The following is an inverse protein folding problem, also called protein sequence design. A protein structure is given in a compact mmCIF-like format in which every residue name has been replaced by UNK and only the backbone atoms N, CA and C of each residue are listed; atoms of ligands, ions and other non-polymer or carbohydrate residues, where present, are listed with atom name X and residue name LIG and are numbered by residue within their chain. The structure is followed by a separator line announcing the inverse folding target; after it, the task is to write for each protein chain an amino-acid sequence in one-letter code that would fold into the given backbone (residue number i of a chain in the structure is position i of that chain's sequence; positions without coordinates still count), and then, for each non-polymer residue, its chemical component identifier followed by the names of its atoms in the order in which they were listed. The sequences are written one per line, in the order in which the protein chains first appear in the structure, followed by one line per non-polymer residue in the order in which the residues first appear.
data_IF_763125670728
#
_entry.id   IF_763125670728
#
_cell.length_a   1.000
_cell.length_b   1.000
_cell.length_c   1.000
_cell.angle_alpha   90.00
_cell.angle_beta   90.00
_cell.angle_gamma   90.00
#
_symmetry.space_group_name_H-M   'P 1'
#
loop_
_entity.id
_entity.type
_entity.pdbx_description
1 polymer ?
#
# COMPACT_ATOMS: atom_id res chain seq x y z
N UNK A 1 -8.22 19.72 3.16
CA UNK A 1 -7.81 18.71 2.28
C UNK A 1 -7.39 17.80 3.24
N UNK A 2 -7.57 16.03 3.30
CA UNK A 2 -6.74 15.33 4.84
C UNK A 2 -6.13 14.25 3.71
N UNK A 3 -5.37 13.58 4.27
CA UNK A 3 -4.87 12.22 3.83
C UNK A 3 -5.99 10.88 4.53
N UNK A 4 -6.16 10.60 3.79
CA UNK A 4 -6.32 9.35 4.55
C UNK A 4 -6.03 7.93 3.61
N UNK A 5 -5.99 6.83 4.55
CA UNK A 5 -4.56 5.76 4.76
C UNK A 5 -5.38 4.34 4.92
N UNK A 6 -5.38 3.47 4.08
CA UNK A 6 -5.94 2.13 4.25
C UNK A 6 -4.33 1.16 4.89
N UNK A 7 -4.43 0.18 5.82
CA UNK A 7 -3.76 -1.05 5.48
C UNK A 7 -3.64 -1.72 4.76
N UNK A 8 -3.04 -2.14 3.71
CA UNK A 8 -2.96 -3.00 2.12
C UNK A 8 -3.57 -4.44 3.36
N UNK A 9 -4.19 -5.66 2.46
CA UNK A 9 -4.57 -6.61 2.39
C UNK A 9 -3.43 -7.59 1.68
N UNK A 10 -3.21 -8.57 2.32
CA UNK A 10 -2.15 -9.45 1.71
C UNK A 10 -3.03 -10.99 1.70
N UNK A 11 -3.14 -11.37 0.25
CA UNK A 11 -4.19 -11.82 0.06
C UNK A 11 -3.45 -13.49 0.06
N UNK A 12 -2.42 -13.77 0.11
CA UNK A 12 -1.44 -14.94 0.27
C UNK A 12 -0.02 -14.44 0.44
N UNK A 13 0.36 -15.54 1.05
CA UNK A 13 2.18 -14.91 1.37
C UNK A 13 2.63 -15.34 0.28
N UNK A 14 1.92 -15.80 -1.18
CA UNK A 14 2.73 -16.31 -1.99
C UNK A 14 2.72 -15.51 -3.40
N UNK A 15 1.78 -14.64 -3.17
CA UNK A 15 2.00 -13.21 -4.38
C UNK A 15 2.85 -12.18 -4.02
N UNK A 16 2.67 -10.71 -5.00
CA UNK A 16 3.89 -10.15 -4.88
C UNK A 16 4.39 -9.23 -3.46
N UNK A 17 5.25 -8.82 -3.33
CA UNK A 17 6.26 -8.30 -2.14
C UNK A 17 5.16 -7.48 -1.41
N UNK A 18 4.16 -6.69 -2.13
CA UNK A 18 3.24 -5.51 -1.48
C UNK A 18 1.52 -6.35 -1.75
N UNK A 19 0.93 -5.79 -0.53
CA UNK A 19 -0.42 -5.95 0.00
C UNK A 19 -1.78 -5.33 -1.31
N UNK A 20 -2.05 -5.79 -1.49
CA UNK A 20 -3.32 -5.28 -2.54
C UNK A 20 -4.28 -3.92 -1.54
N UNK A 21 -4.77 -3.05 -2.05
CA UNK A 21 -5.98 -2.20 -1.56
C UNK A 21 -7.22 -2.57 -1.15
N UNK A 22 -7.11 -2.80 0.30
CA UNK A 22 -8.59 -3.20 0.53
C UNK A 22 -9.44 -2.19 -0.09
N UNK A 23 -11.13 -2.80 -0.18
CA UNK A 23 -12.03 -1.80 0.38
C UNK A 23 -12.20 -1.47 1.19
N UNK A 24 -12.98 -0.11 1.59
CA UNK A 24 -12.40 1.13 2.46
C UNK A 24 -13.20 0.09 3.66
N UNK A 25 -14.44 -0.61 3.29
CA UNK A 25 -15.40 -1.04 4.70
C UNK A 25 -14.33 -2.08 4.70
N UNK A 26 -13.61 -3.13 4.51
CA UNK A 26 -12.78 -4.14 4.48
C UNK A 26 -11.21 -4.31 4.80
N UNK A 27 -11.00 -2.94 5.04
CA UNK A 27 -9.67 -2.38 5.34
C UNK A 27 -9.74 -2.50 7.25
N UNK A 28 -8.49 -3.62 7.34
CA UNK A 28 -8.06 -4.23 8.72
C UNK A 28 -7.78 -2.78 9.66
N UNK A 29 -7.21 -2.06 8.72
CA UNK A 29 -6.83 0.06 9.85
C UNK A 29 -6.87 0.54 8.76
N UNK A 30 -7.45 1.74 9.45
CA UNK A 30 -7.76 3.16 8.49
C UNK A 30 -7.13 4.39 8.95
N UNK A 31 -6.87 5.28 8.69
CA UNK A 31 -6.77 6.45 9.56
C UNK A 31 -6.90 7.76 8.32
N UNK A 32 -7.21 8.81 9.04
CA UNK A 32 -7.33 9.94 8.33
C UNK A 32 -6.52 11.25 9.24
N UNK A 33 -5.61 11.76 8.18
CA UNK A 33 -4.99 12.50 9.13
C UNK A 33 -4.62 14.00 8.00
N UNK A 34 -4.52 15.05 8.51
CA UNK A 34 -4.57 16.41 8.39
C UNK A 34 -3.13 16.50 7.03
N UNK A 35 -1.91 16.19 7.53
CA UNK A 35 -0.86 16.32 6.37
C UNK A 35 0.19 14.81 6.02
N UNK A 36 0.31 15.06 4.95
CA UNK A 36 0.89 14.06 4.42
C UNK A 36 2.30 13.01 5.22
N UNK A 37 2.83 14.41 5.81
CA UNK A 37 3.93 13.76 7.40
C UNK A 37 3.22 13.07 8.54
N UNK A 38 2.12 13.15 8.56
CA UNK A 38 1.65 12.18 9.84
C UNK A 38 0.97 11.10 9.37
N UNK A 39 1.00 10.27 8.05
CA UNK A 39 0.88 9.09 7.52
C UNK A 39 2.10 8.43 8.26
N UNK A 40 3.15 8.96 8.50
CA UNK A 40 5.10 8.06 8.89
C UNK A 40 4.38 7.87 10.22
N UNK A 41 4.42 8.80 11.46
CA UNK A 41 3.62 8.47 12.99
C UNK A 41 2.24 6.74 12.74
N UNK A 42 1.65 6.61 12.04
CA UNK A 42 0.56 5.97 12.17
C UNK A 42 1.02 4.99 11.39
N UNK A 43 1.88 4.73 10.46
CA UNK A 43 2.59 3.50 9.61
C UNK A 43 3.62 3.21 10.61
N UNK A 44 4.47 3.76 11.52
CA UNK A 44 5.11 3.14 12.89
C UNK A 44 4.12 2.54 13.61
N UNK A 45 2.94 3.04 14.54
CA UNK A 45 2.20 2.39 15.06
C UNK A 45 2.02 0.88 14.76
N UNK A 46 1.47 1.48 13.54
CA UNK A 46 1.00 -0.19 12.55
C UNK A 46 1.78 -1.27 12.86
N UNK A 47 2.45 -0.51 12.48
CA UNK A 47 4.09 -1.90 12.42
C UNK A 47 4.78 -2.45 13.80
N UNK A 48 4.31 -1.83 14.83
CA UNK A 48 4.34 -2.78 16.08
C UNK A 48 2.79 -3.05 16.15
N UNK A 49 1.71 -2.87 15.89
CA UNK A 49 0.35 -3.81 16.16
C UNK A 49 0.96 -4.61 15.06
N UNK A 50 1.31 -5.01 13.78
CA UNK A 50 0.92 -5.70 12.58
C UNK A 50 1.76 -5.98 12.27
N UNK A 51 2.86 -6.09 12.09
CA UNK A 51 4.80 -6.77 11.92
C UNK A 51 5.41 -5.48 10.79
N UNK A 52 6.76 -5.99 11.40
CA UNK A 52 7.08 -5.08 10.18
C UNK A 52 7.29 -4.49 8.93
N UNK A 53 6.74 -5.61 8.18
CA UNK A 53 6.52 -5.65 6.92
C UNK A 53 5.19 -5.60 6.40
N UNK A 54 4.76 -4.08 6.29
CA UNK A 54 3.25 -3.78 5.80
C UNK A 54 3.26 -2.87 4.50
N UNK A 55 2.12 -2.98 3.90
CA UNK A 55 1.54 -1.65 2.81
C UNK A 55 0.78 -1.17 3.13
N UNK A 56 0.50 0.03 2.79
CA UNK A 56 -0.25 1.04 2.96
C UNK A 56 -0.80 1.92 1.58
N UNK A 57 -1.65 2.21 1.62
CA UNK A 57 -2.85 3.18 0.33
C UNK A 57 -2.94 4.19 0.94
N UNK A 58 -2.62 5.49 0.32
CA UNK A 58 -3.25 6.83 1.02
C UNK A 58 -3.41 7.69 -0.60
N UNK A 59 -3.98 8.57 -0.17
CA UNK A 59 -4.83 9.66 -0.80
C UNK A 59 -5.54 10.62 -0.08
N UNK A 60 -5.54 11.73 -1.20
CA UNK A 60 -6.35 13.11 -0.28
C UNK A 60 -7.56 13.00 -0.68
N UNK A 61 -8.26 13.44 0.20
CA UNK A 61 -9.48 13.20 0.52
C UNK A 61 -10.19 14.87 0.98
N UNK A 62 -11.69 15.53 1.02
CA UNK A 62 -12.53 16.00 1.26
C UNK A 62 -13.20 15.59 2.44
N UNK A 63 -12.64 15.08 3.45
CA UNK A 63 -13.45 14.55 4.51
C UNK A 63 -13.31 15.33 5.68
N UNK A 64 -14.03 15.51 7.05
CA UNK A 64 -13.61 16.16 8.16
C UNK A 64 -13.58 14.64 9.30
N UNK A 65 -14.28 13.29 8.70
CA UNK A 65 -13.98 12.06 9.39
C UNK A 65 -14.41 11.07 8.53
N UNK A 66 -14.00 9.99 8.94
CA UNK A 66 -14.19 8.41 8.42
C UNK A 66 -15.52 8.24 8.03
N UNK A 67 -16.22 8.51 9.19
CA UNK A 67 -17.50 8.15 8.65
C UNK A 67 -17.93 8.62 7.62
N UNK A 68 -17.91 9.74 7.53
CA UNK A 68 -17.98 10.94 6.12
C UNK A 68 -17.28 11.04 4.57
N UNK A 69 -17.00 9.84 4.34
CA UNK A 69 -16.35 9.64 3.39
C UNK A 69 -17.30 9.94 2.03
N UNK A 70 -16.31 10.49 0.63
CA UNK A 70 -17.60 10.68 -0.27
C UNK A 70 -18.04 9.45 -0.55
N UNK A 71 -19.23 9.21 -1.23
CA UNK A 71 -19.57 7.87 -1.51
C UNK A 71 -18.63 8.06 -3.00
N UNK A 72 -18.44 8.63 -3.91
CA UNK A 72 -17.52 8.50 -5.34
C UNK A 72 -15.79 7.95 -4.34
N UNK A 73 -15.52 8.48 -3.52
CA UNK A 73 -14.50 7.95 -3.08
C UNK A 73 -14.56 6.74 -3.00
N UNK A 74 -15.68 6.38 -2.03
CA UNK A 74 -15.81 5.05 -1.39
C UNK A 74 -15.97 4.11 -2.88
N UNK A 75 -16.87 4.56 -3.91
CA UNK A 75 -16.55 3.22 -5.69
C UNK A 75 -15.96 3.32 -5.86
N UNK A 76 -14.88 4.12 -5.84
CA UNK A 76 -13.89 4.29 -6.76
C UNK A 76 -12.17 4.31 -5.83
N UNK A 77 -12.14 3.45 -4.89
CA UNK A 77 -11.20 3.76 -4.25
C UNK A 77 -10.17 3.03 -4.99
N UNK A 78 -10.36 1.42 -5.40
CA UNK A 78 -9.83 0.48 -5.93
C UNK A 78 -9.76 0.98 -7.16
N UNK A 79 -10.24 2.34 -8.12
CA UNK A 79 -9.87 1.93 -9.65
C UNK A 79 -9.21 3.73 -9.77
N UNK A 80 -9.94 4.43 -8.88
CA UNK A 80 -9.26 5.96 -8.66
C UNK A 80 -7.86 6.84 -8.45
N UNK A 81 -7.10 7.47 -9.57
CA UNK A 81 -5.89 7.91 -9.84
C UNK A 81 -5.14 8.90 -8.35
N UNK A 82 -3.90 8.17 -7.94
CA UNK A 82 -3.13 9.07 -7.53
C UNK A 82 -3.28 8.55 -5.95
N UNK A 83 -3.09 7.15 -5.77
CA UNK A 83 -2.74 6.65 -4.68
C UNK A 83 -1.56 6.68 -4.29
N UNK A 84 -1.09 6.80 -3.04
CA UNK A 84 0.20 6.78 -2.56
C UNK A 84 0.44 5.48 -1.96
N UNK A 85 1.43 4.52 -2.69
CA UNK A 85 1.38 3.16 -1.90
C UNK A 85 3.11 3.74 -0.84
N UNK A 86 2.71 3.12 0.70
CA UNK A 86 4.37 2.88 1.46
C UNK A 86 4.06 1.59 1.72
N UNK A 87 5.43 1.36 2.12
CA UNK A 87 5.82 0.20 1.97
C UNK A 87 6.97 -0.02 2.77
N UNK A 88 6.88 -0.58 4.82
CA UNK A 88 7.81 -0.61 4.89
C UNK A 88 8.52 -1.81 5.11
N UNK A 89 9.81 -1.45 5.53
CA UNK A 89 10.75 -2.72 4.88
C UNK A 89 11.14 -2.84 6.58
N UNK A 90 12.11 -4.02 6.47
CA UNK A 90 12.61 -4.94 7.76
C UNK A 90 14.14 -3.77 7.48
N UNK A 91 14.50 -3.18 8.71
CA UNK A 91 15.27 -2.06 9.08
C UNK A 91 14.80 -0.87 9.41
N UNK A 92 13.32 -0.71 9.13
CA UNK A 92 12.85 0.80 9.43
C UNK A 92 12.36 1.88 8.48
N UNK A 93 13.18 1.52 7.07
CA UNK A 93 12.74 2.37 6.20
C UNK A 93 11.18 2.68 5.54
N UNK A 94 10.87 3.14 4.75
CA UNK A 94 9.68 2.99 4.67
C UNK A 94 9.76 3.53 2.62
N UNK A 95 9.41 3.14 1.90
CA UNK A 95 9.31 3.26 0.52
C UNK A 95 8.19 3.96 -0.17
N UNK A 96 8.28 5.03 -0.63
CA UNK A 96 7.38 5.46 -0.98
C UNK A 96 7.11 5.55 -2.63
N UNK A 97 6.19 5.14 -3.16
CA UNK A 97 5.47 4.76 -4.99
C UNK A 97 4.46 5.33 -5.06
N UNK A 98 4.45 6.17 -6.29
CA UNK A 98 3.00 5.90 -7.46
C UNK A 98 3.02 4.11 -7.37
N UNK A 99 2.25 3.91 -7.34
CA UNK A 99 1.85 2.40 -7.40
C UNK A 99 1.89 2.26 -8.88
N UNK A 100 1.73 2.97 -9.59
CA UNK A 100 1.76 3.43 -11.02
C UNK A 100 3.31 3.19 -11.91
N UNK A 101 3.98 3.56 -10.75
CA UNK A 101 5.64 3.16 -11.41
C UNK A 101 6.32 2.12 -10.54
N UNK A 102 5.67 1.13 -9.97
CA UNK A 102 6.13 -0.05 -9.95
C UNK A 102 5.81 -1.44 -11.42
N UNK A 103 6.90 -1.32 -11.75
CA UNK A 103 6.93 -2.27 -12.88
C UNK A 103 6.82 -3.90 -12.38
N UNK A 104 5.51 -4.24 -13.15
CA UNK A 104 4.97 -5.71 -13.09
C UNK A 104 6.39 -6.62 -13.23
N UNK A 105 7.07 -6.98 -12.36
CA UNK A 105 8.13 -7.80 -12.69
C UNK A 105 7.77 -8.52 -13.81
N UNK A 106 8.38 -8.42 -15.20
CA UNK A 106 8.32 -9.65 -16.24
C UNK A 106 9.37 -10.61 -15.50
N UNK A 107 8.86 -12.15 -15.41
CA UNK A 107 9.05 -13.14 -14.49
C UNK A 107 10.85 -13.64 -14.81
N UNK A 108 11.60 -13.80 -14.20
CA UNK A 108 12.29 -14.18 -14.18
C UNK A 108 12.57 -15.33 -15.20
N UNK A 109 12.53 -15.47 -16.15
CA UNK A 109 12.81 -16.83 -17.14
C UNK A 109 13.74 -17.15 -17.07
N UNK A 110 13.75 -18.47 -15.89
CA UNK A 110 14.82 -19.03 -15.24
C UNK A 110 15.13 -20.42 -17.03
N UNK A 111 15.98 -19.72 -18.22
CA UNK A 111 16.41 -20.32 -19.07
C UNK A 111 17.62 -21.57 -18.17
N UNK A 112 17.25 -22.42 -17.84
CA UNK A 112 18.05 -23.41 -16.94
C UNK A 112 18.37 -24.28 -18.46
N UNK A 113 19.82 -24.15 -18.59
CA UNK A 113 20.60 -25.42 -19.36
C UNK A 113 21.20 -24.95 -20.81
N UNK A 114 22.27 -24.64 -20.82
CA UNK A 114 22.88 -25.57 -21.90
C UNK A 114 24.61 -25.23 -21.85
N UNK A 115 25.16 -26.28 -21.16
CA UNK A 115 26.18 -26.91 -21.78
C UNK A 115 27.70 -25.96 -22.06
N UNK A 116 28.70 -26.43 -21.00
CA UNK A 116 30.07 -26.15 -21.15
C UNK A 116 30.89 -26.30 -22.68
N UNK A 117 31.82 -26.12 -23.20
CA UNK A 117 32.50 -26.71 -24.15
C UNK A 117 34.07 -26.61 -22.92
N UNK A 118 34.64 -27.52 -23.46
CA UNK A 118 35.92 -28.05 -23.04
C UNK A 118 36.92 -27.23 -24.47
#
# INVERSE_FOLDING_TARGET
MRWLMTLGERPRPDLPRFAAIPALHQARALALVDDFDHLFPVLREWRQAYGDELTAWAVQVEADDVTDLPAQLVAGWEEEGDVIRLDTERGGYVRVADYRDTPARTGISAQAGARLPV
#
